data_IF_913762609422
#
_entry.id   IF_913762609422
#
_cell.length_a   1.000
_cell.length_b   1.000
_cell.length_c   1.000
_cell.angle_alpha   90.00
_cell.angle_beta   90.00
_cell.angle_gamma   90.00
#
_symmetry.space_group_name_H-M   'P 1'
#
loop_
_entity.id
_entity.type
_entity.pdbx_description
1 polymer ?
#
# COMPACT_ATOMS: atom_id res chain seq x y z
N UNK A 1 -7.84 24.89 -29.19
CA UNK A 1 -6.71 24.45 -28.85
C UNK A 1 -5.94 23.74 -30.11
N UNK A 2 -5.07 24.42 -30.42
CA UNK A 2 -4.21 23.62 -31.55
C UNK A 2 -2.58 23.99 -31.00
N UNK A 3 -2.26 22.65 -30.89
CA UNK A 3 -1.13 22.13 -30.98
C UNK A 3 0.02 22.71 -31.92
N UNK A 4 1.07 23.35 -31.14
CA UNK A 4 1.84 23.83 -31.78
C UNK A 4 2.99 22.74 -32.98
N UNK A 5 3.09 23.25 -34.27
CA UNK A 5 3.79 22.12 -34.88
C UNK A 5 5.18 22.00 -34.33
N UNK A 6 5.94 22.60 -33.30
CA UNK A 6 7.00 22.21 -32.47
C UNK A 6 6.54 21.02 -31.81
N UNK A 7 5.13 20.95 -30.82
CA UNK A 7 4.76 19.95 -29.96
C UNK A 7 4.83 18.69 -31.11
N UNK A 8 4.23 18.47 -31.91
CA UNK A 8 4.06 17.41 -32.42
C UNK A 8 5.46 16.96 -33.57
N UNK A 9 6.04 17.72 -33.72
CA UNK A 9 7.52 17.12 -33.75
C UNK A 9 8.68 16.75 -32.72
N UNK A 10 8.05 17.55 -31.58
CA UNK A 10 8.77 16.87 -30.31
C UNK A 10 7.98 15.31 -30.18
N UNK A 11 6.99 14.94 -29.96
CA UNK A 11 6.42 13.73 -29.92
C UNK A 11 6.70 12.59 -30.59
N UNK A 12 6.92 13.19 -32.00
CA UNK A 12 7.40 12.32 -33.00
C UNK A 12 9.10 11.61 -32.92
N UNK A 13 9.83 12.62 -32.50
CA UNK A 13 11.33 12.24 -31.97
C UNK A 13 11.40 11.74 -30.91
N UNK A 14 10.23 11.03 -29.77
CA UNK A 14 10.27 10.48 -28.62
C UNK A 14 9.95 8.88 -28.82
N UNK A 15 9.07 8.96 -29.64
CA UNK A 15 8.18 7.44 -29.85
C UNK A 15 8.94 6.63 -31.24
N UNK A 16 9.60 7.34 -31.99
CA UNK A 16 10.29 6.66 -33.23
C UNK A 16 11.69 5.87 -32.51
N UNK A 17 12.12 6.10 -31.57
CA UNK A 17 13.58 5.45 -31.29
C UNK A 17 12.98 4.68 -29.95
N UNK A 18 11.96 4.45 -29.80
CA UNK A 18 11.73 2.81 -28.51
C UNK A 18 11.27 2.01 -29.32
N UNK A 19 10.88 1.59 -30.44
CA UNK A 19 10.66 0.86 -31.38
C UNK A 19 11.67 0.06 -31.48
N UNK A 20 12.81 0.05 -31.95
CA UNK A 20 14.14 -0.52 -32.72
C UNK A 20 15.05 -1.12 -31.64
N UNK A 21 15.37 -0.86 -30.31
CA UNK A 21 16.32 -1.31 -29.62
C UNK A 21 15.81 -2.58 -28.67
N UNK A 22 14.45 -3.62 -28.93
CA UNK A 22 13.94 -4.74 -28.69
C UNK A 22 14.22 -5.54 -29.71
N UNK A 23 15.11 -6.23 -30.71
CA UNK A 23 15.04 -6.77 -31.65
C UNK A 23 16.07 -7.54 -31.63
N UNK A 24 17.39 -7.31 -30.43
CA UNK A 24 18.58 -7.40 -30.06
C UNK A 24 18.82 -8.30 -28.42
N UNK A 25 17.90 -9.10 -28.31
CA UNK A 25 18.25 -10.26 -27.14
C UNK A 25 18.07 -11.09 -28.00
N UNK A 26 19.42 -12.24 -28.12
CA UNK A 26 20.01 -13.41 -28.48
C UNK A 26 19.46 -14.28 -27.84
N UNK A 27 19.24 -15.20 -28.41
CA UNK A 27 18.46 -16.22 -27.67
C UNK A 27 19.58 -17.74 -27.97
N UNK A 28 20.00 -17.50 -27.01
CA UNK A 28 21.67 -18.69 -26.86
C UNK A 28 21.53 -19.53 -25.00
N UNK A 29 20.87 -19.73 -24.91
CA UNK A 29 21.43 -20.64 -23.69
C UNK A 29 20.42 -21.83 -23.85
N UNK A 30 20.77 -22.60 -25.11
CA UNK A 30 20.60 -24.52 -24.92
C UNK A 30 21.07 -25.02 -24.22
N UNK A 31 20.64 -26.06 -23.01
CA UNK A 31 21.47 -27.41 -22.67
C UNK A 31 22.15 -26.60 -21.59
N UNK A 32 21.95 -27.39 -20.41
CA UNK A 32 22.61 -28.59 -19.65
C UNK A 32 21.45 -28.88 -18.45
N UNK A 33 20.43 -30.20 -18.83
CA UNK A 33 19.88 -30.85 -17.99
C UNK A 33 20.38 -31.81 -17.74
N UNK A 34 20.72 -31.71 -16.63
CA UNK A 34 21.62 -33.59 -15.93
C UNK A 34 20.42 -34.48 -15.97
N UNK A 35 21.00 -35.17 -16.42
CA UNK A 35 19.70 -36.78 -16.14
C UNK A 35 19.34 -37.03 -15.48
N UNK A 36 17.90 -36.79 -15.23
CA UNK A 36 16.78 -37.61 -13.76
C UNK A 36 17.16 -38.09 -13.50
N UNK A 37 18.11 -39.28 -13.06
CA UNK A 37 18.23 -40.31 -12.16
C UNK A 37 17.18 -40.63 -11.23
N UNK A 38 16.37 -41.52 -12.05
CA UNK A 38 14.73 -42.00 -11.10
C UNK A 38 15.36 -42.84 -10.14
N UNK A 39 15.61 -42.29 -9.03
CA UNK A 39 15.54 -43.58 -7.55
C UNK A 39 14.47 -43.44 -7.31
N UNK A 40 13.57 -44.63 -7.07
CA UNK A 40 12.42 -45.06 -6.77
C UNK A 40 12.23 -44.15 -5.68
N UNK A 41 11.48 -43.16 -5.36
CA UNK A 41 10.68 -42.63 -4.31
C UNK A 41 9.73 -43.61 -3.61
N UNK A 42 10.65 -43.94 -2.55
CA UNK A 42 10.40 -45.25 -1.16
C UNK A 42 9.44 -44.17 -0.43
N UNK A 43 7.97 -44.62 -0.44
CA UNK A 43 6.42 -43.80 -0.25
C UNK A 43 7.00 -44.31 1.01
N UNK A 44 7.45 -43.21 2.19
CA UNK A 44 7.79 -43.55 3.42
C UNK A 44 6.25 -42.95 3.59
N UNK A 45 5.35 -44.49 5.26
CA UNK A 45 4.23 -44.15 5.41
C UNK A 45 3.79 -42.46 5.99
N UNK A 46 2.75 -42.04 5.91
CA UNK A 46 2.56 -40.87 6.20
C UNK A 46 2.54 -40.96 8.06
N UNK A 47 3.29 -40.76 8.52
CA UNK A 47 3.34 -40.59 10.11
C UNK A 47 2.73 -39.30 10.20
N UNK A 48 1.76 -38.77 10.93
CA UNK A 48 1.24 -37.43 11.00
C UNK A 48 2.39 -37.05 12.23
N UNK A 49 3.37 -36.72 12.25
CA UNK A 49 3.62 -35.76 13.16
C UNK A 49 3.14 -34.54 13.45
N UNK A 50 2.62 -34.42 14.77
CA UNK A 50 1.90 -33.86 15.04
C UNK A 50 2.68 -32.63 15.54
N UNK A 51 2.89 -31.59 14.09
CA UNK A 51 4.21 -30.67 13.42
C UNK A 51 4.49 -29.74 14.94
N UNK A 52 4.87 -29.87 16.08
CA UNK A 52 5.02 -28.48 16.98
C UNK A 52 5.07 -27.09 15.86
N UNK A 53 4.57 -26.25 15.33
CA UNK A 53 4.66 -25.01 14.86
C UNK A 53 5.39 -24.21 16.06
N UNK A 54 6.13 -23.71 15.30
CA UNK A 54 6.93 -22.05 15.73
C UNK A 54 6.17 -20.87 16.14
N UNK A 55 6.04 -20.32 16.84
CA UNK A 55 5.46 -18.93 16.38
C UNK A 55 5.87 -18.36 15.56
N UNK A 56 5.17 -17.29 15.00
CA UNK A 56 5.49 -16.10 14.02
C UNK A 56 4.80 -15.19 14.32
N UNK A 57 5.62 -14.22 14.37
CA UNK A 57 5.19 -12.57 14.46
C UNK A 57 5.53 -11.78 13.11
N UNK A 58 4.33 -11.54 12.46
CA UNK A 58 4.44 -10.31 11.16
C UNK A 58 4.45 -9.01 11.71
N UNK A 59 5.72 -8.47 11.06
CA UNK A 59 5.90 -7.06 11.31
C UNK A 59 5.75 -6.39 9.71
N UNK A 60 4.96 -5.83 9.72
CA UNK A 60 4.62 -4.91 7.82
C UNK A 60 5.57 -4.08 8.48
N UNK A 61 5.54 -3.50 6.80
CA UNK A 61 6.18 -2.35 6.24
C UNK A 61 5.45 -0.92 6.14
N UNK A 62 6.03 -0.16 5.59
CA UNK A 62 5.77 1.21 5.80
C UNK A 62 4.37 0.85 4.42
N UNK A 63 3.07 2.08 5.21
CA UNK A 63 2.00 1.37 4.69
C UNK A 63 1.37 0.23 4.74
N UNK A 64 1.94 -0.92 5.19
CA UNK A 64 1.33 -2.46 5.48
C UNK A 64 0.91 -2.54 6.42
N UNK A 65 0.09 -1.69 6.88
CA UNK A 65 -1.17 -1.93 7.96
C UNK A 65 -1.95 -0.87 7.92
N UNK A 66 -2.87 -1.19 8.54
CA UNK A 66 -4.13 0.00 9.03
C UNK A 66 -3.88 1.08 10.03
N UNK A 67 -4.42 2.27 9.35
CA UNK A 67 -4.74 3.04 10.48
C UNK A 67 -6.25 3.98 10.77
N UNK A 68 -6.73 4.04 12.13
CA UNK A 68 -7.72 4.78 11.86
C UNK A 68 -7.40 6.52 12.76
N UNK A 69 -8.40 7.54 11.76
CA UNK A 69 -7.89 8.60 12.44
C UNK A 69 -9.46 9.04 13.41
N UNK A 70 -9.32 9.98 14.39
CA UNK A 70 -10.76 10.45 14.72
C UNK A 70 -10.67 12.24 14.92
N UNK A 71 -11.01 13.04 14.58
CA UNK A 71 -10.77 14.20 14.31
C UNK A 71 -11.25 14.63 15.39
N UNK A 72 -10.90 15.44 16.21
CA UNK A 72 -11.72 16.11 17.66
C UNK A 72 -11.73 17.91 17.62
N UNK A 73 -11.40 18.06 16.56
CA UNK A 73 -11.50 19.37 16.48
C UNK A 73 -10.31 20.37 15.88
N UNK A 74 -10.10 20.09 14.45
CA UNK A 74 -8.97 21.10 14.15
C UNK A 74 -9.01 22.10 14.19
N UNK A 75 -8.03 23.04 14.69
CA UNK A 75 -8.24 24.59 14.49
C UNK A 75 -8.42 25.18 12.97
N UNK A 76 -7.26 24.24 12.09
CA UNK A 76 -7.71 24.94 10.88
C UNK A 76 -7.49 23.99 9.51
N UNK A 77 -8.35 24.29 8.27
CA UNK A 77 -8.30 23.06 7.23
C UNK A 77 -7.95 23.93 6.05
N UNK A 78 -7.16 22.87 5.36
CA UNK A 78 -6.50 23.29 4.37
C UNK A 78 -7.50 23.75 2.78
N UNK A 79 -9.00 23.45 3.21
CA UNK A 79 -10.16 23.79 2.48
C UNK A 79 -11.41 23.53 3.20
N UNK A 80 -12.50 24.46 2.94
CA UNK A 80 -13.20 24.46 3.18
C UNK A 80 -14.07 23.33 3.28
N UNK A 81 -13.95 22.58 2.76
CA UNK A 81 -15.04 21.15 2.44
C UNK A 81 -13.98 20.19 3.63
N UNK A 82 -13.35 20.36 3.74
CA UNK A 82 -12.49 19.72 4.67
C UNK A 82 -13.03 19.10 6.22
N UNK A 83 -12.99 18.22 7.01
CA UNK A 83 -13.52 17.95 7.91
C UNK A 83 -12.96 18.47 9.42
N UNK A 84 -13.71 18.89 10.42
CA UNK A 84 -12.82 19.21 11.41
C UNK A 84 -12.83 18.47 12.44
N UNK A 85 -13.88 17.85 12.63
CA UNK A 85 -14.28 16.78 13.33
C UNK A 85 -15.43 15.65 12.57
N UNK A 86 -15.11 14.26 13.58
CA UNK A 86 -15.47 13.11 13.06
C UNK A 86 -16.23 12.81 14.87
N UNK A 87 -17.57 12.14 14.40
CA UNK A 87 -18.27 11.38 16.08
C UNK A 87 -17.30 9.90 15.96
N UNK A 88 -16.62 9.28 15.30
CA UNK A 88 -15.90 7.79 15.18
C UNK A 88 -15.05 7.62 14.97
N UNK A 89 -14.16 6.73 14.90
CA UNK A 89 -13.16 6.01 14.30
C UNK A 89 -12.75 6.47 13.20
N UNK A 90 -12.43 7.01 11.70
CA UNK A 90 -13.15 6.29 10.27
C UNK A 90 -11.30 5.59 9.72
N UNK A 91 -11.45 4.84 8.63
CA UNK A 91 -10.22 4.69 7.84
C UNK A 91 -9.32 5.70 7.49
N UNK A 92 -7.89 5.96 7.79
CA UNK A 92 -7.28 6.80 7.16
C UNK A 92 -6.16 6.24 6.85
N UNK A 93 -5.98 5.04 6.72
CA UNK A 93 -5.03 4.18 5.96
C UNK A 93 -5.98 2.88 5.65
N UNK A 94 -5.76 2.11 4.62
CA UNK A 94 -6.10 2.60 3.21
C UNK A 94 -7.43 2.90 2.84
N UNK A 95 -7.97 3.92 2.19
CA UNK A 95 -9.25 3.92 2.28
C UNK A 95 -9.41 4.62 0.53
N UNK A 96 -9.75 4.46 -0.86
CA UNK A 96 -9.52 4.66 -2.28
C UNK A 96 -10.60 6.34 -1.96
N UNK A 97 -11.07 6.51 -1.84
CA UNK A 97 -11.68 7.35 -1.89
C UNK A 97 -11.42 8.34 -1.23
N UNK A 98 -10.48 8.59 -0.35
CA UNK A 98 -9.65 10.26 0.16
C UNK A 98 -8.70 10.29 -0.87
N UNK A 99 -8.29 9.31 -2.06
CA UNK A 99 -7.35 9.26 -3.14
C UNK A 99 -7.52 10.29 -4.23
N UNK A 100 -8.54 10.69 -4.70
CA UNK A 100 -9.18 11.54 -5.16
C UNK A 100 -9.18 12.94 -5.71
N UNK A 101 -9.33 13.24 -6.59
CA UNK A 101 -8.52 14.69 -6.60
C UNK A 101 -10.03 15.75 -5.55
N UNK A 102 -9.26 16.82 -5.13
CA UNK A 102 -9.67 17.41 -4.39
C UNK A 102 -9.85 17.02 -2.93
N UNK A 103 -10.16 15.67 -2.57
CA UNK A 103 -10.17 15.10 -1.14
C UNK A 103 -8.78 14.62 -0.77
N UNK A 104 -7.59 14.87 -1.54
CA UNK A 104 -6.53 14.29 -1.18
C UNK A 104 -5.51 15.31 -0.35
N UNK A 105 -5.76 16.34 -0.75
CA UNK A 105 -5.35 17.23 0.36
C UNK A 105 -5.96 17.40 2.13
N UNK A 106 -6.80 16.91 1.93
CA UNK A 106 -7.60 16.39 2.89
C UNK A 106 -6.81 15.85 3.86
N UNK A 107 -6.82 14.42 3.06
CA UNK A 107 -5.98 13.73 3.53
C UNK A 107 -4.51 13.53 4.06
N UNK A 108 -3.65 14.59 3.43
CA UNK A 108 -2.52 14.61 3.51
C UNK A 108 -2.46 15.78 4.78
N UNK A 109 -3.38 16.39 4.93
CA UNK A 109 -3.59 17.25 6.47
C UNK A 109 -4.03 16.73 7.68
N UNK A 110 -4.52 15.46 7.58
CA UNK A 110 -5.30 14.74 8.54
C UNK A 110 -3.77 13.62 8.87
N UNK A 111 -3.17 12.73 7.78
CA UNK A 111 -2.36 12.16 8.23
C UNK A 111 -0.55 12.72 8.46
N UNK A 112 -0.09 14.42 8.28
CA UNK A 112 0.81 14.54 8.40
C UNK A 112 1.62 15.00 10.10
N UNK A 113 2.54 15.07 10.45
CA UNK A 113 2.89 15.18 11.91
C UNK A 113 3.40 16.79 12.01
N UNK A 114 3.12 16.85 12.75
CA UNK A 114 3.99 17.98 13.68
C UNK A 114 5.28 17.72 14.44
N UNK A 115 6.33 18.11 13.75
CA UNK A 115 7.89 17.61 14.50
C UNK A 115 8.47 19.11 14.83
N UNK A 116 8.56 18.74 16.47
CA UNK A 116 9.44 19.76 17.19
C UNK A 116 10.52 18.98 17.13
N UNK A 117 11.58 20.38 16.43
CA UNK A 117 12.89 20.27 16.03
C UNK A 117 14.05 20.26 17.96
N UNK A 118 13.00 21.20 18.58
CA UNK A 118 14.25 21.25 19.79
C UNK A 118 13.84 19.66 20.68
N UNK A 119 13.11 19.14 20.78
CA UNK A 119 12.50 17.69 21.04
C UNK A 119 13.01 16.65 20.24
N UNK A 120 12.77 17.05 19.00
CA UNK A 120 13.18 15.76 17.70
C UNK A 120 12.68 14.54 17.84
N UNK A 121 10.70 15.06 18.65
CA UNK A 121 9.54 14.25 18.36
C UNK A 121 8.50 14.28 17.40
N UNK A 122 8.03 13.82 16.79
CA UNK A 122 6.66 14.08 15.80
C UNK A 122 5.89 13.70 16.98
N UNK A 123 4.93 14.13 16.77
CA UNK A 123 3.40 14.20 17.08
C UNK A 123 2.22 14.67 16.05
N UNK A 124 1.20 13.87 16.57
CA UNK A 124 0.05 13.84 15.73
C UNK A 124 -0.65 15.73 15.80
N UNK A 125 -0.99 16.10 14.44
CA UNK A 125 -1.99 17.18 14.27
C UNK A 125 -2.68 17.62 15.67
N UNK A 126 -2.48 19.10 16.09
CA UNK A 126 -3.69 19.43 16.73
C UNK A 126 -5.18 18.49 15.93
N UNK A 127 -5.98 18.25 17.19
CA UNK A 127 -7.36 17.71 16.68
C UNK A 127 -7.26 16.26 15.72
N UNK A 128 -6.28 16.00 15.83
CA UNK A 128 -6.03 15.19 15.56
C UNK A 128 -5.85 13.79 15.88
N UNK A 129 -6.03 12.43 16.39
CA UNK A 129 -5.83 11.51 16.89
C UNK A 129 -5.89 10.08 16.20
N UNK A 130 -4.78 9.67 15.81
CA UNK A 130 -4.40 8.36 14.84
C UNK A 130 -4.02 7.13 15.97
N UNK A 131 -4.52 5.98 15.52
CA UNK A 131 -4.69 4.25 16.32
C UNK A 131 -4.64 3.42 15.28
N UNK A 132 -3.39 2.49 15.87
CA UNK A 132 -3.27 1.47 14.51
C UNK A 132 -4.14 0.21 15.15
N UNK A 133 -5.47 -0.26 14.46
CA UNK A 133 -6.17 -1.66 15.21
C UNK A 133 -5.55 -2.99 14.63
N UNK A 134 -6.14 -3.45 15.47
CA UNK A 134 -6.20 -4.97 14.99
C UNK A 134 -4.41 -5.88 15.45
N UNK A 135 -3.97 -5.17 17.04
CA UNK A 135 -2.75 -5.81 17.01
C UNK A 135 -3.51 -7.09 17.52
N UNK A 136 -2.42 -8.17 17.36
CA UNK A 136 -2.41 -9.29 17.37
C UNK A 136 -3.16 -10.28 17.15
N UNK A 137 -3.65 -9.68 15.92
CA UNK A 137 -4.24 -10.04 14.68
C UNK A 137 -3.78 -10.10 13.26
N UNK A 138 -3.97 -10.59 12.90
CA UNK A 138 -3.69 -10.82 11.34
C UNK A 138 -4.38 -10.12 10.28
N UNK A 139 -5.39 -9.49 10.10
CA UNK A 139 -6.25 -8.77 9.10
C UNK A 139 -6.05 -7.32 8.76
N UNK A 140 -5.54 -6.79 9.40
CA UNK A 140 -4.95 -5.46 9.45
C UNK A 140 -3.82 -5.97 8.07
N UNK A 141 -2.94 -6.60 8.34
CA UNK A 141 -1.60 -6.70 7.44
C UNK A 141 -1.85 -7.82 6.25
N UNK A 142 -2.95 -8.13 6.10
CA UNK A 142 -3.49 -9.31 4.95
C UNK A 142 -4.27 -8.49 3.94
N UNK A 143 -4.81 -7.23 4.67
CA UNK A 143 -5.88 -6.38 3.81
C UNK A 143 -5.87 -5.10 3.98
N UNK A 144 -5.31 -4.08 3.21
CA UNK A 144 -4.86 -2.97 3.42
C UNK A 144 -6.90 -1.83 3.75
N UNK A 145 -7.05 -2.31 2.81
CA UNK A 145 -8.84 -1.51 2.75
C UNK A 145 -9.33 -1.83 3.66
N UNK A 146 -10.17 -0.52 4.45
CA UNK A 146 -10.87 -1.66 5.84
C UNK A 146 -12.31 -2.18 5.28
N UNK A 147 -13.04 -1.67 3.51
CA UNK A 147 -14.01 -1.82 3.43
C UNK A 147 -14.35 -2.81 2.68
N UNK A 148 -13.75 -4.31 3.34
CA UNK A 148 -14.01 -5.53 3.22
C UNK A 148 -14.76 -6.18 4.93
N UNK A 149 -14.64 -5.07 5.62
CA UNK A 149 -14.89 -5.65 7.04
C UNK A 149 -16.54 -4.58 7.13
N UNK A 150 -16.60 -3.82 6.03
CA UNK A 150 -18.02 -2.92 6.07
C UNK A 150 -18.81 -4.00 5.65
N UNK A 151 -18.54 -4.60 4.17
CA UNK A 151 -19.27 -5.46 3.32
C UNK A 151 -20.14 -6.70 3.94
N UNK A 152 -19.36 -6.98 5.80
CA UNK A 152 -19.84 -7.97 6.14
C UNK A 152 -20.95 -7.06 7.59
N UNK A 153 -21.18 -6.10 7.29
CA UNK A 153 -22.30 -5.86 8.05
C UNK A 153 -23.86 -4.93 7.73
N UNK A 154 -23.68 -5.11 6.49
CA UNK A 154 -25.11 -4.87 5.52
C UNK A 154 -25.01 -6.36 4.79
N UNK A 155 -25.57 -7.70 5.56
CA UNK A 155 -26.38 -8.95 4.81
C UNK A 155 -27.18 -8.98 6.14
#
# INVERSE_FOLDING_TARGET
MLFSPSTVLLLLLIVLPFSLSFILIPQNVRQISPALSSRPFRRFGHFSVIAKRNPIVLIPGDGGSRLKANLTGKPSVVHYFCQRQTNDFFPLWLDLQQFGPFVIDCWADNMRLDFNRTSGRAKDLEGVKVRVPGFGHTRTVEWSEGGKDQQNASI
#
